data_IF_261078806112
#
_entry.id   IF_261078806112
#
_cell.length_a   1.000
_cell.length_b   1.000
_cell.length_c   1.000
_cell.angle_alpha   90.00
_cell.angle_beta   90.00
_cell.angle_gamma   90.00
#
_symmetry.space_group_name_H-M   'P 1'
#
loop_
_entity.id
_entity.type
_entity.pdbx_description
1 polymer ?
#
# COMPACT_ATOMS: atom_id res chain seq x y z
N UNK A 1 0.74 -42.12 -10.59
CA UNK A 1 1.03 -41.87 -9.26
C UNK A 1 1.43 -40.16 -9.41
N UNK A 2 1.24 -39.26 -9.15
CA UNK A 2 0.67 -37.88 -9.36
C UNK A 2 1.28 -37.14 -7.86
N UNK A 3 2.65 -36.38 -8.39
CA UNK A 3 3.07 -35.60 -7.14
C UNK A 3 2.70 -34.69 -6.63
N UNK A 4 1.91 -34.48 -5.35
CA UNK A 4 0.74 -32.98 -4.91
C UNK A 4 1.91 -31.88 -4.31
N UNK A 5 2.86 -31.45 -5.82
CA UNK A 5 3.83 -30.70 -5.56
C UNK A 5 3.63 -29.28 -5.79
N UNK A 6 2.92 -28.62 -4.76
CA UNK A 6 3.00 -26.88 -4.63
C UNK A 6 2.34 -26.23 -5.86
N UNK A 7 1.02 -26.12 -5.66
CA UNK A 7 0.09 -25.21 -6.75
C UNK A 7 0.06 -23.73 -5.27
N UNK A 8 1.41 -22.99 -5.23
CA UNK A 8 0.68 -21.27 -4.66
C UNK A 8 -0.02 -21.28 -6.16
N UNK A 9 -1.69 -21.05 -5.90
CA UNK A 9 -2.03 -21.04 -6.96
C UNK A 9 -2.26 -19.60 -8.22
N UNK A 10 -2.48 -19.58 -9.15
CA UNK A 10 -2.35 -18.12 -9.93
C UNK A 10 -3.51 -17.42 -10.00
N UNK A 11 -4.03 -18.06 -9.08
CA UNK A 11 -5.28 -17.19 -8.16
C UNK A 11 -4.93 -16.36 -7.46
N UNK A 12 -3.90 -16.52 -6.61
CA UNK A 12 -3.43 -16.29 -5.07
C UNK A 12 -2.13 -14.99 -5.49
N UNK A 13 -1.55 -15.60 -6.71
CA UNK A 13 -0.84 -13.96 -7.15
C UNK A 13 -1.37 -13.39 -7.81
N UNK A 14 -2.62 -13.37 -8.56
CA UNK A 14 -3.46 -12.76 -8.96
C UNK A 14 -4.30 -11.66 -7.89
N UNK A 15 -4.52 -11.83 -6.71
CA UNK A 15 -5.20 -11.74 -5.50
C UNK A 15 -4.34 -10.38 -5.19
N UNK A 16 -2.72 -11.01 -4.96
CA UNK A 16 -1.70 -10.19 -4.10
C UNK A 16 -1.24 -9.14 -5.43
N UNK A 17 -1.05 -8.94 -6.51
CA UNK A 17 -1.07 -8.20 -7.39
C UNK A 17 -2.36 -7.24 -7.30
N UNK A 18 -3.73 -7.14 -7.35
CA UNK A 18 -4.66 -6.68 -7.16
C UNK A 18 -4.29 -5.50 -5.90
N UNK A 19 -4.06 -6.37 -4.59
CA UNK A 19 -4.34 -5.62 -3.22
C UNK A 19 -2.85 -4.46 -3.50
N UNK A 20 -1.55 -5.28 -4.11
CA UNK A 20 -0.45 -4.05 -4.33
C UNK A 20 -1.32 -2.68 -5.14
N UNK A 21 -1.92 -3.53 -6.33
CA UNK A 21 -2.57 -2.23 -6.77
C UNK A 21 -3.35 -1.21 -6.06
N UNK A 22 -3.97 -1.80 -4.99
CA UNK A 22 -5.39 -1.33 -4.04
C UNK A 22 -4.32 -0.26 -3.49
N UNK A 23 -3.45 -1.00 -2.92
CA UNK A 23 -2.13 0.08 -2.30
C UNK A 23 -1.53 0.82 -2.59
N UNK A 24 -1.26 1.04 -3.82
CA UNK A 24 -0.48 2.01 -4.16
C UNK A 24 -0.92 2.79 -4.94
N UNK A 25 -2.80 2.64 -5.31
CA UNK A 25 -3.58 3.58 -5.38
C UNK A 25 -3.89 4.48 -4.07
N UNK A 26 -3.84 4.43 -2.99
CA UNK A 26 -4.22 4.78 -1.85
C UNK A 26 -3.17 5.41 -1.23
N UNK A 27 -1.96 5.28 -1.17
CA UNK A 27 -0.78 5.95 -1.29
C UNK A 27 -0.76 7.53 -2.31
N UNK A 28 -0.98 7.13 -3.54
CA UNK A 28 -0.96 8.09 -4.49
C UNK A 28 -2.34 9.07 -4.14
N UNK A 29 -3.19 8.47 -3.76
CA UNK A 29 -4.64 9.34 -3.06
C UNK A 29 -3.52 10.11 -1.60
N UNK A 30 -2.93 9.51 -0.63
CA UNK A 30 -2.52 10.33 0.55
C UNK A 30 -1.50 11.42 -0.23
N UNK A 31 -0.70 10.88 -1.03
CA UNK A 31 0.86 11.88 -1.66
C UNK A 31 0.05 13.05 -1.71
N UNK A 32 -1.32 12.77 -2.98
CA UNK A 32 -2.33 14.14 -3.61
C UNK A 32 -2.38 14.67 -2.61
N UNK A 33 -3.46 14.61 -1.20
CA UNK A 33 -4.70 15.35 -0.48
C UNK A 33 -2.99 15.88 0.81
N UNK A 34 -1.90 15.13 0.95
CA UNK A 34 -0.48 16.26 1.94
C UNK A 34 -0.24 16.76 0.50
N UNK A 35 -0.07 16.85 -0.26
CA UNK A 35 0.46 18.13 -1.34
C UNK A 35 -0.70 19.00 -1.68
N UNK A 36 -1.96 18.83 -1.46
CA UNK A 36 -2.76 20.20 -1.44
C UNK A 36 -2.64 20.46 0.17
N UNK A 37 -2.52 20.21 0.95
CA UNK A 37 -2.28 20.81 2.30
C UNK A 37 -1.33 21.44 2.19
N UNK A 38 -0.05 21.33 1.65
CA UNK A 38 1.09 21.96 1.68
C UNK A 38 1.81 21.79 3.11
N UNK A 39 3.26 22.74 2.33
CA UNK A 39 3.92 22.60 3.67
C UNK A 39 3.74 23.15 5.22
N UNK A 40 3.04 24.26 4.82
CA UNK A 40 1.99 25.03 5.86
C UNK A 40 0.75 24.85 6.45
N UNK A 41 0.61 23.90 7.10
CA UNK A 41 -0.81 23.87 7.45
C UNK A 41 -1.74 25.06 8.59
N UNK A 42 -2.38 25.82 8.07
CA UNK A 42 -2.49 26.72 8.93
C UNK A 42 -3.83 26.64 9.96
N UNK A 43 -4.49 25.50 9.75
CA UNK A 43 -5.55 24.75 10.98
C UNK A 43 -5.12 23.68 11.73
N UNK A 44 -5.60 24.08 12.84
CA UNK A 44 -5.65 22.27 13.52
C UNK A 44 -5.76 21.14 13.03
N UNK A 45 -6.78 21.44 12.09
CA UNK A 45 -7.31 20.47 10.91
C UNK A 45 -6.55 20.06 10.17
N UNK A 46 -6.01 20.51 9.18
CA UNK A 46 -4.59 20.68 8.29
C UNK A 46 -3.72 19.89 9.23
N UNK A 47 -3.62 20.10 10.12
CA UNK A 47 -2.14 19.64 11.16
C UNK A 47 -2.29 18.06 11.45
N UNK A 48 -3.65 17.85 11.46
CA UNK A 48 -4.57 16.44 11.72
C UNK A 48 -4.77 15.22 10.76
N UNK A 49 -4.87 16.20 10.01
CA UNK A 49 -4.86 15.39 8.21
C UNK A 49 -3.80 14.87 8.11
N UNK A 50 -2.63 16.19 7.64
CA UNK A 50 -1.67 15.73 7.53
C UNK A 50 -0.83 14.89 8.30
N UNK A 51 -0.82 14.71 9.22
CA UNK A 51 -0.21 13.94 10.29
C UNK A 51 -0.83 12.51 10.08
N UNK A 52 -2.19 12.12 10.12
CA UNK A 52 -3.10 11.02 9.56
C UNK A 52 -2.32 10.50 8.47
N UNK A 53 -2.68 11.65 7.13
CA UNK A 53 -2.09 10.89 5.51
C UNK A 53 -0.80 10.24 5.93
N UNK A 54 0.60 10.77 6.82
CA UNK A 54 1.61 10.75 6.86
C UNK A 54 1.76 9.47 7.14
N UNK A 55 0.94 9.14 8.85
CA UNK A 55 1.15 7.66 9.57
C UNK A 55 0.48 6.54 8.45
N UNK A 56 -0.30 7.21 7.99
CA UNK A 56 -1.33 5.64 6.89
C UNK A 56 -0.86 5.53 5.23
N UNK A 57 0.52 6.54 4.92
CA UNK A 57 1.42 6.54 4.19
C UNK A 57 2.27 5.52 4.11
N UNK A 58 2.97 5.42 5.35
CA UNK A 58 4.15 4.89 6.13
C UNK A 58 3.80 3.44 6.47
N UNK A 59 2.64 2.99 6.50
CA UNK A 59 1.92 1.88 7.22
C UNK A 59 1.63 0.83 5.65
N UNK A 60 1.11 2.06 4.93
CA UNK A 60 0.60 0.98 3.40
C UNK A 60 2.21 0.71 2.93
N UNK A 61 3.16 1.95 2.86
CA UNK A 61 4.28 1.52 2.33
C UNK A 61 4.67 -0.03 2.76
N UNK A 62 4.75 0.15 4.43
CA UNK A 62 5.43 -1.36 4.91
C UNK A 62 4.67 -2.53 4.63
N UNK A 63 3.30 -2.22 4.18
CA UNK A 63 1.95 -3.68 4.08
C UNK A 63 2.78 -3.83 2.13
N UNK A 64 3.06 -2.88 1.18
CA UNK A 64 3.41 -3.01 0.18
C UNK A 64 4.20 -3.91 0.04
N UNK A 65 5.51 -3.01 0.78
CA UNK A 65 6.93 -3.96 0.54
C UNK A 65 7.08 -5.52 1.19
N UNK A 66 6.15 -6.16 2.11
CA UNK A 66 5.90 -7.39 2.57
C UNK A 66 4.84 -7.84 1.36
N UNK A 67 3.75 -7.46 0.80
CA UNK A 67 3.41 -7.84 -0.61
C UNK A 67 4.45 -8.12 -1.74
N UNK A 68 5.05 -7.08 -1.91
CA UNK A 68 5.81 -7.11 -3.03
C UNK A 68 7.07 -8.48 -2.95
N UNK A 69 7.51 -9.06 -1.44
CA UNK A 69 8.36 -10.02 -1.11
C UNK A 69 7.60 -10.78 -0.98
N UNK A 70 5.97 -11.32 -0.96
CA UNK A 70 5.27 -12.62 -0.94
C UNK A 70 5.40 -12.67 -2.96
N UNK A 71 5.29 -11.76 -3.78
CA UNK A 71 5.31 -11.84 -5.06
C UNK A 71 7.16 -12.39 -5.59
N UNK A 72 7.98 -11.65 -5.06
CA UNK A 72 9.41 -12.32 -5.69
C UNK A 72 10.02 -12.95 -4.95
N UNK A 73 9.51 -13.44 -4.07
CA UNK A 73 10.02 -14.88 -3.41
C UNK A 73 9.82 -16.08 -4.46
N UNK A 74 10.42 -16.35 -5.38
CA UNK A 74 11.11 -16.95 -5.86
C UNK A 74 12.12 -17.14 -6.06
#
# INVERSE_FOLDING_TARGET
>A
MSDPGNKTSDSDRRKTKVEISDIEADMAYFDARITMIGSDPETPYQKAQLKTYRILEKLLQESLEKKRKEISGK
#
